data_IF_288339806788
#
_entry.id   IF_288339806788
#
_cell.length_a   1.000
_cell.length_b   1.000
_cell.length_c   1.000
_cell.angle_alpha   90.00
_cell.angle_beta   90.00
_cell.angle_gamma   90.00
#
_symmetry.space_group_name_H-M   'P 1'
#
loop_
_entity.id
_entity.type
_entity.pdbx_description
1 polymer ?
#
# COMPACT_ATOMS: atom_id res chain seq x y z
N UNK A 1 4.99 2.24 79.88
CA UNK A 1 4.43 2.31 78.91
C UNK A 1 4.50 3.09 77.74
N UNK A 2 5.25 2.78 76.43
CA UNK A 2 5.03 3.72 75.26
C UNK A 2 4.33 3.19 74.64
N UNK A 3 3.20 4.09 74.15
CA UNK A 3 1.98 3.94 72.97
C UNK A 3 3.41 4.44 71.93
N UNK A 4 3.08 3.53 70.46
CA UNK A 4 3.72 3.82 69.34
C UNK A 4 2.34 4.25 68.60
N UNK A 5 2.56 5.64 67.87
CA UNK A 5 1.40 5.82 66.86
C UNK A 5 1.71 5.78 65.97
N UNK A 6 0.77 5.01 64.97
CA UNK A 6 1.38 4.29 63.35
C UNK A 6 0.62 5.48 62.67
N UNK A 7 1.42 6.14 61.72
CA UNK A 7 1.19 7.04 60.63
C UNK A 7 0.56 6.45 59.45
N UNK A 8 -0.49 6.47 58.91
CA UNK A 8 -1.36 5.48 57.99
C UNK A 8 -0.60 6.62 56.77
N UNK A 9 0.16 6.01 55.54
CA UNK A 9 0.03 6.63 53.86
C UNK A 9 -0.90 6.63 53.13
N UNK A 10 -1.59 7.23 53.40
CA UNK A 10 -2.78 7.06 52.06
C UNK A 10 -2.39 6.96 50.72
N UNK A 11 -2.13 6.04 49.98
CA UNK A 11 -1.25 6.64 48.36
C UNK A 11 -3.13 6.78 47.61
N UNK A 12 -3.17 7.58 47.26
CA UNK A 12 -4.13 8.43 46.24
C UNK A 12 -3.59 7.47 44.73
N UNK A 13 -4.22 5.95 44.57
CA UNK A 13 -4.14 5.21 42.58
C UNK A 13 -5.37 6.91 42.37
N UNK A 14 -4.54 7.49 41.29
CA UNK A 14 -4.98 7.67 40.22
C UNK A 14 -5.06 6.78 39.31
N UNK A 15 -6.42 6.56 38.32
CA UNK A 15 -6.56 5.67 37.17
C UNK A 15 -5.79 6.15 36.12
N UNK A 16 -4.55 5.44 35.93
CA UNK A 16 -3.93 5.83 34.85
C UNK A 16 -5.31 5.51 33.86
N UNK A 17 -5.53 5.73 33.37
CA UNK A 17 -6.40 5.61 31.36
C UNK A 17 -5.40 5.69 30.18
N UNK A 18 -4.81 4.74 30.17
CA UNK A 18 -4.34 3.88 28.90
C UNK A 18 -5.54 4.65 27.85
N UNK A 19 -5.13 5.46 27.30
CA UNK A 19 -6.03 5.85 26.38
C UNK A 19 -5.32 4.84 25.13
N UNK A 20 -6.40 4.08 25.06
CA UNK A 20 -5.90 2.80 23.91
C UNK A 20 -6.44 3.20 22.32
N UNK A 21 -4.93 3.71 21.34
CA UNK A 21 -4.57 4.29 20.24
C UNK A 21 -5.62 3.07 19.39
N UNK A 22 -6.97 3.51 19.22
CA UNK A 22 -7.55 2.71 18.22
C UNK A 22 -7.22 2.68 16.81
N UNK A 23 -6.53 1.77 16.66
CA UNK A 23 -5.78 1.34 15.37
C UNK A 23 -6.99 2.09 13.99
N UNK A 24 -6.97 2.18 12.93
CA UNK A 24 -7.79 2.51 11.97
C UNK A 24 -8.87 1.14 11.59
N UNK A 25 -9.86 1.37 11.38
CA UNK A 25 -10.60 0.64 10.63
C UNK A 25 -9.75 -0.02 9.21
N UNK A 26 -10.04 -1.50 9.03
CA UNK A 26 -9.54 -1.85 7.95
C UNK A 26 -10.44 -1.86 6.91
N UNK A 27 -10.27 -0.66 5.45
CA UNK A 27 -10.90 0.11 4.39
C UNK A 27 -11.10 -1.56 3.38
N UNK A 28 -9.87 -1.79 2.85
CA UNK A 28 -9.59 -2.84 2.36
C UNK A 28 -8.59 -4.04 2.89
N UNK A 29 -8.93 -5.35 2.59
CA UNK A 29 -7.46 -6.64 2.26
C UNK A 29 -7.84 -7.26 1.24
N UNK A 30 -6.54 -6.93 0.40
CA UNK A 30 -6.78 -8.17 -0.83
C UNK A 30 -5.43 -9.21 -0.56
N UNK A 31 -5.64 -10.18 -1.52
CA UNK A 31 -4.87 -11.57 -1.59
C UNK A 31 -4.30 -11.47 -3.00
N UNK A 32 -4.51 -11.17 -3.95
CA UNK A 32 -3.63 -10.75 -5.06
C UNK A 32 -4.01 -9.58 -5.88
N UNK A 33 -2.72 -9.47 -6.64
CA UNK A 33 -2.44 -8.02 -7.78
C UNK A 33 -2.28 -8.44 -9.40
N UNK A 34 -3.28 -7.45 -9.91
CA UNK A 34 -3.09 -7.62 -11.70
C UNK A 34 -1.89 -6.86 -11.91
N UNK A 35 -0.85 -7.86 -12.94
CA UNK A 35 0.01 -7.15 -13.42
C UNK A 35 -0.09 -6.32 -14.39
N UNK A 36 0.27 -5.27 -15.24
CA UNK A 36 0.53 -4.59 -16.50
C UNK A 36 0.16 -5.71 -17.32
N UNK A 37 -0.75 -5.87 -17.92
CA UNK A 37 -0.77 -6.59 -19.41
C UNK A 37 -2.18 -5.91 -20.21
N UNK A 38 -1.58 -6.67 -21.08
CA UNK A 38 -2.37 -5.95 -22.60
C UNK A 38 -2.68 -5.02 -22.96
N UNK A 39 -4.36 -4.31 -23.03
CA UNK A 39 -4.74 -3.09 -23.33
C UNK A 39 -3.96 -2.28 -22.23
N UNK A 40 -3.57 -2.89 -21.03
CA UNK A 40 -2.98 -2.04 -20.09
C UNK A 40 -1.81 -1.46 -19.92
N UNK A 41 -1.14 -1.94 -21.11
CA UNK A 41 0.15 -1.84 -21.29
C UNK A 41 0.14 -0.26 -21.86
N UNK A 42 1.14 0.55 -20.95
CA UNK A 42 1.05 1.97 -21.85
C UNK A 42 -0.19 2.54 -21.46
N UNK A 43 -1.21 2.38 -21.18
CA UNK A 43 -2.23 3.27 -21.00
C UNK A 43 -2.97 3.61 -19.55
N UNK A 44 -3.56 4.80 -19.55
CA UNK A 44 -3.96 5.43 -18.49
C UNK A 44 -5.56 5.60 -17.81
N UNK A 45 -6.01 3.83 -18.14
CA UNK A 45 -7.50 3.55 -18.05
C UNK A 45 -7.83 3.22 -16.15
N UNK A 46 -6.78 3.14 -15.49
CA UNK A 46 -7.27 2.79 -14.08
C UNK A 46 -6.87 4.69 -13.71
N UNK A 47 -7.81 5.16 -13.30
CA UNK A 47 -7.87 6.47 -12.77
C UNK A 47 -6.81 7.66 -12.99
N UNK A 48 -6.67 7.08 -14.56
CA UNK A 48 -5.24 8.28 -14.92
C UNK A 48 -3.52 7.76 -14.66
N UNK A 49 -3.89 6.30 -14.11
CA UNK A 49 -2.69 6.01 -13.17
C UNK A 49 -1.93 5.05 -14.30
N UNK A 50 -0.50 5.62 -14.96
CA UNK A 50 -0.32 5.23 -16.70
C UNK A 50 0.02 3.62 -16.15
N UNK A 51 0.01 2.39 -16.88
CA UNK A 51 0.84 1.48 -16.90
C UNK A 51 2.03 1.99 -18.16
N UNK A 52 3.09 0.49 -17.30
CA UNK A 52 4.54 0.78 -17.65
C UNK A 52 4.30 0.19 -19.04
N UNK A 53 5.48 0.40 -19.68
CA UNK A 53 5.28 0.27 -21.56
C UNK A 53 5.10 -0.91 -21.75
N UNK A 54 6.25 -1.99 -20.84
CA UNK A 54 5.83 -3.35 -21.03
C UNK A 54 5.29 -4.23 -19.84
N UNK A 55 4.96 -5.37 -20.41
CA UNK A 55 4.24 -6.64 -19.59
C UNK A 55 4.68 -6.98 -18.38
N UNK A 56 3.80 -6.52 -17.10
CA UNK A 56 4.31 -7.27 -16.14
C UNK A 56 3.52 -8.48 -15.23
N UNK A 57 4.05 -9.27 -14.80
CA UNK A 57 3.77 -10.53 -13.93
C UNK A 57 3.84 -10.60 -12.27
N UNK A 58 2.80 -10.87 -11.50
CA UNK A 58 2.94 -11.16 -9.96
C UNK A 58 3.12 -12.57 -10.12
N UNK A 59 3.86 -12.98 -9.06
CA UNK A 59 3.94 -14.27 -8.60
C UNK A 59 2.67 -14.48 -7.28
N UNK A 60 2.98 -13.48 -6.59
CA UNK A 60 1.41 -13.26 -5.33
C UNK A 60 1.60 -11.71 -4.94
N UNK A 61 0.48 -11.29 -4.35
CA UNK A 61 0.79 -10.06 -3.69
C UNK A 61 -0.65 -10.95 -2.63
N UNK A 62 -0.47 -9.51 -1.54
CA UNK A 62 -1.46 -9.65 -0.37
C UNK A 62 -1.05 -8.03 -0.04
N UNK A 63 -2.31 -7.67 1.07
CA UNK A 63 -2.14 -6.56 1.40
C UNK A 63 -2.94 -6.12 2.34
N UNK A 64 -3.50 -4.84 3.19
CA UNK A 64 -4.43 -4.06 3.60
C UNK A 64 -4.00 -2.33 3.44
N UNK A 65 -5.57 -1.93 3.77
CA UNK A 65 -5.13 -0.28 3.83
C UNK A 65 -6.18 0.15 4.43
N UNK A 66 -5.81 0.80 5.96
CA UNK A 66 -6.86 0.96 7.50
C UNK A 66 -7.51 2.69 7.03
N UNK A 67 -8.17 2.74 7.46
CA UNK A 67 -8.86 4.31 7.68
C UNK A 67 -8.24 5.20 8.54
N UNK A 68 -6.84 4.97 8.81
CA UNK A 68 -5.78 5.93 9.69
C UNK A 68 -4.94 5.82 8.62
N UNK A 69 -4.53 5.47 7.08
CA UNK A 69 -3.73 5.41 6.03
C UNK A 69 -2.71 4.21 6.52
N UNK A 70 -3.25 3.31 7.15
CA UNK A 70 -1.99 1.86 7.62
C UNK A 70 -1.86 1.05 6.38
N UNK A 71 -1.12 1.33 5.64
CA UNK A 71 -1.18 0.56 4.23
C UNK A 71 0.21 -0.77 4.64
N UNK A 72 -0.13 -2.04 3.60
CA UNK A 72 0.81 -3.01 4.15
C UNK A 72 0.34 -3.39 2.68
N UNK A 73 1.60 -4.00 2.20
CA UNK A 73 1.59 -4.60 0.64
C UNK A 73 2.85 -5.55 0.80
N UNK A 74 2.70 -6.57 0.70
CA UNK A 74 3.42 -8.26 0.10
C UNK A 74 3.67 -8.07 -1.37
N UNK A 75 4.46 -7.98 -2.21
CA UNK A 75 4.29 -8.73 -2.94
C UNK A 75 5.30 -9.62 -3.28
N UNK A 76 4.99 -10.67 -4.29
CA UNK A 76 6.17 -11.63 -4.41
C UNK A 76 6.42 -11.67 -6.18
N UNK A 77 7.56 -12.04 -6.54
CA UNK A 77 7.79 -11.91 -7.91
C UNK A 77 7.04 -11.12 -8.79
N UNK A 78 6.65 -10.12 -8.14
CA UNK A 78 6.49 -8.51 -9.62
C UNK A 78 8.24 -8.55 -10.28
N UNK A 79 7.92 -8.85 -11.64
CA UNK A 79 8.88 -9.00 -12.58
C UNK A 79 8.10 -8.91 -14.21
N UNK A 80 9.35 -8.21 -14.79
CA UNK A 80 8.50 -8.58 -16.74
C UNK A 80 7.79 -10.01 -17.16
N UNK A 81 6.85 -9.85 -17.64
CA UNK A 81 6.01 -11.25 -17.92
C UNK A 81 7.36 -12.10 -18.86
N UNK A 82 6.84 -13.12 -18.95
CA UNK A 82 8.03 -13.93 -19.97
C UNK A 82 7.11 -14.09 -21.65
N UNK A 83 7.21 -12.51 -22.34
CA UNK A 83 6.22 -12.67 -23.48
C UNK A 83 7.34 -11.93 -24.06
N UNK A 84 7.08 -12.84 -25.81
CA UNK A 84 7.60 -11.56 -26.85
C UNK A 84 8.48 -10.27 -26.73
N UNK A 85 6.82 -9.72 -26.42
CA UNK A 85 7.30 -8.37 -26.56
C UNK A 85 8.28 -7.94 -25.39
N UNK A 86 8.64 -8.69 -24.40
CA UNK A 86 9.35 -7.77 -23.05
C UNK A 86 11.00 -8.65 -23.87
N UNK A 87 12.10 -7.14 -23.88
CA UNK A 87 13.29 -7.88 -24.41
C UNK A 87 14.03 -8.95 -23.40
N UNK A 88 14.49 -9.89 -24.12
CA UNK A 88 14.70 -11.20 -23.56
C UNK A 88 16.27 -11.17 -21.90
N UNK A 89 16.28 -10.13 -22.28
CA UNK A 89 17.45 -9.79 -21.35
C UNK A 89 16.64 -9.32 -19.81
N UNK A 90 15.45 -8.87 -20.15
CA UNK A 90 14.27 -8.00 -18.55
C UNK A 90 13.41 -9.26 -18.15
N UNK A 91 13.09 -10.12 -19.00
CA UNK A 91 12.30 -11.31 -18.91
C UNK A 91 12.35 -11.98 -17.62
N UNK A 92 11.31 -12.19 -16.63
CA UNK A 92 11.64 -12.69 -15.61
C UNK A 92 12.25 -12.12 -14.24
N UNK A 93 12.60 -10.90 -14.17
CA UNK A 93 13.42 -10.34 -13.90
C UNK A 93 12.88 -8.66 -13.30
N UNK A 94 13.05 -8.12 -12.10
CA UNK A 94 12.53 -6.48 -11.62
C UNK A 94 13.60 -5.65 -11.82
N UNK A 95 13.82 -4.70 -12.63
CA UNK A 95 14.94 -4.02 -12.86
C UNK A 95 15.00 -2.55 -11.63
N UNK A 96 14.30 -2.34 -10.92
CA UNK A 96 14.02 -1.28 -9.96
C UNK A 96 14.65 -1.65 -8.99
N UNK A 97 15.42 -0.67 -8.52
CA UNK A 97 15.92 -1.21 -6.63
C UNK A 97 15.13 -0.96 -5.60
N UNK A 98 13.71 0.06 -5.97
CA UNK A 98 13.05 -0.02 -5.43
C UNK A 98 11.46 0.31 -6.14
N UNK A 99 10.75 0.03 -5.45
CA UNK A 99 8.87 0.18 -5.94
C UNK A 99 8.39 1.33 -4.60
N UNK A 100 7.37 2.04 -5.32
CA UNK A 100 6.64 2.65 -4.24
C UNK A 100 5.00 2.14 -4.42
N UNK A 101 4.39 2.66 -3.58
CA UNK A 101 2.50 2.35 -3.15
C UNK A 101 1.78 3.65 -3.98
N UNK A 102 0.94 3.31 -4.16
CA UNK A 102 -0.06 4.49 -4.82
C UNK A 102 -1.64 3.92 -4.31
N UNK A 103 -2.17 4.96 -3.66
CA UNK A 103 -3.55 4.69 -3.30
C UNK A 103 -4.29 5.89 -4.08
N UNK A 104 -5.00 5.07 -4.69
CA UNK A 104 -5.80 6.68 -5.46
C UNK A 104 -6.94 6.15 -4.79
N UNK A 105 -7.57 7.63 -5.08
CA UNK A 105 -9.26 7.59 -3.93
C UNK A 105 -9.98 8.77 -4.75
N UNK A 106 -11.47 8.24 -4.77
CA UNK A 106 -12.30 9.01 -5.23
C UNK A 106 -13.14 9.91 -4.29
N UNK A 107 -13.06 11.17 -4.55
CA UNK A 107 -13.26 12.11 -3.55
C UNK A 107 -14.72 12.88 -4.23
N UNK A 108 -15.47 13.21 -3.06
CA UNK A 108 -16.45 14.77 -3.47
C UNK A 108 -15.86 15.84 -3.75
N UNK A 109 -16.06 16.38 -5.04
CA UNK A 109 -15.73 17.72 -5.13
C UNK A 109 -16.65 18.68 -5.33
N UNK A 110 -17.60 18.78 -4.58
CA UNK A 110 -18.78 19.89 -5.17
C UNK A 110 -19.86 18.82 -5.65
N UNK A 111 -20.49 18.94 -6.70
CA UNK A 111 -21.37 18.21 -7.48
C UNK A 111 -20.75 17.23 -8.22
N UNK A 112 -19.49 17.12 -7.98
CA UNK A 112 -18.81 16.18 -9.19
C UNK A 112 -17.83 15.15 -8.44
N UNK A 113 -17.23 14.40 -9.17
CA UNK A 113 -16.58 13.04 -8.02
C UNK A 113 -14.79 13.15 -9.12
N UNK A 114 -13.96 13.49 -8.19
CA UNK A 114 -12.43 13.80 -8.54
C UNK A 114 -11.53 12.15 -7.65
N UNK A 115 -10.91 12.49 -8.57
CA UNK A 115 -9.67 11.50 -8.27
C UNK A 115 -8.61 12.17 -7.17
N UNK A 116 -7.90 11.48 -6.64
CA UNK A 116 -6.45 11.96 -5.42
C UNK A 116 -5.64 10.68 -5.21
N UNK A 117 -4.36 10.90 -5.81
CA UNK A 117 -3.24 9.89 -5.56
C UNK A 117 -2.57 10.15 -4.82
N UNK A 118 -2.15 9.16 -3.92
CA UNK A 118 -1.60 9.65 -2.42
C UNK A 118 -0.23 8.60 -3.17
N UNK A 119 0.95 8.93 -3.09
CA UNK A 119 2.16 7.94 -3.13
C UNK A 119 2.76 7.89 -1.98
N UNK A 120 3.49 6.57 -1.96
CA UNK A 120 4.05 6.40 -0.39
C UNK A 120 5.65 6.75 -0.62
N UNK A 121 6.82 6.77 0.12
CA UNK A 121 8.22 7.00 -0.18
C UNK A 121 8.40 5.45 -0.97
N UNK A 122 9.70 5.13 -1.54
CA UNK A 122 9.98 4.03 -2.36
C UNK A 122 10.40 3.15 -0.94
N UNK A 123 10.66 2.04 -1.33
CA UNK A 123 10.56 0.58 -0.43
C UNK A 123 11.80 -0.18 -1.58
N UNK A 124 12.65 -0.93 -0.52
CA UNK A 124 13.49 -1.67 -1.38
C UNK A 124 12.45 -2.46 -1.77
N UNK A 125 13.23 -3.59 -3.54
CA UNK A 125 13.17 -4.35 -4.27
C UNK A 125 13.64 -5.25 -4.16
N UNK A 126 13.69 -6.48 -4.65
CA UNK A 126 14.79 -7.16 -5.34
C UNK A 126 14.67 -7.59 -6.91
N UNK A 127 15.95 -8.38 -7.19
CA UNK A 127 16.08 -8.56 -8.76
C UNK A 127 15.05 -9.11 -9.03
N UNK A 128 14.28 -10.36 -8.14
CA UNK A 128 13.20 -11.35 -7.69
C UNK A 128 11.65 -10.85 -7.92
N UNK A 129 11.69 -9.41 -8.11
CA UNK A 129 10.33 -8.43 -7.71
C UNK A 129 9.85 -8.60 -6.35
N UNK A 130 10.66 -9.22 -5.18
CA UNK A 130 10.48 -9.63 -3.92
C UNK A 130 10.19 -8.13 -2.94
N UNK A 131 9.29 -7.51 -2.61
CA UNK A 131 9.46 -6.63 -1.94
C UNK A 131 7.79 -6.39 -0.95
N UNK A 132 8.47 -5.75 0.31
CA UNK A 132 7.37 -5.46 1.47
C UNK A 132 7.07 -3.97 1.94
N UNK A 133 5.88 -3.38 2.39
CA UNK A 133 5.66 -2.02 3.12
C UNK A 133 5.00 -2.05 3.67
N UNK A 134 5.34 -1.30 5.19
CA UNK A 134 4.17 -1.45 5.79
C UNK A 134 4.63 0.13 6.59
N UNK A 135 3.73 0.95 6.16
CA UNK A 135 3.64 2.35 6.32
C UNK A 135 2.29 3.54 6.53
N UNK A 136 2.46 4.14 6.51
CA UNK A 136 1.45 5.53 6.65
C UNK A 136 1.14 6.71 5.90
N UNK A 137 0.32 6.38 4.62
CA UNK A 137 0.13 7.66 3.99
C UNK A 137 -1.35 8.28 4.31
N UNK A 138 -0.53 9.42 3.72
CA UNK A 138 -2.25 10.58 4.47
C UNK A 138 -3.25 10.46 3.37
N UNK A 139 -4.24 9.84 3.99
CA UNK A 139 -5.28 9.79 3.67
C UNK A 139 -6.25 11.06 2.94
N UNK A 140 -6.81 11.16 2.10
CA UNK A 140 -7.90 12.21 2.46
C UNK A 140 -8.95 12.25 2.87
N UNK A 141 -9.39 13.06 3.73
CA UNK A 141 -10.75 13.01 4.85
C UNK A 141 -12.11 11.46 3.98
N UNK A 142 -12.08 11.84 2.77
CA UNK A 142 -13.24 10.77 2.15
C UNK A 142 -11.96 10.01 1.40
N UNK A 143 -12.18 8.68 1.24
CA UNK A 143 -11.86 7.84 0.32
C UNK A 143 -12.93 6.32 -0.44
N UNK A 144 -13.27 6.66 -1.22
CA UNK A 144 -14.17 5.91 -1.54
C UNK A 144 -13.60 5.26 -2.56
N UNK A 145 -13.87 3.75 -2.78
CA UNK A 145 -13.33 2.97 -3.70
C UNK A 145 -11.71 2.75 -3.91
N UNK A 146 -11.22 2.76 -2.70
CA UNK A 146 -9.50 2.82 -2.93
C UNK A 146 -8.84 2.25 -3.87
N UNK A 147 -8.29 1.71 -4.85
CA UNK A 147 -7.24 1.43 -5.79
C UNK A 147 -6.19 1.18 -5.12
N UNK A 148 -4.71 0.45 -5.27
CA UNK A 148 -3.89 0.32 -4.59
C UNK A 148 -2.32 -0.63 -5.91
N UNK A 149 -2.05 0.35 -6.08
CA UNK A 149 -0.70 0.05 -6.93
C UNK A 149 0.18 -0.28 -6.38
N UNK A 150 1.22 -0.99 -6.69
CA UNK A 150 2.83 -0.98 -6.67
C UNK A 150 3.28 -0.18 -8.19
N UNK A 151 4.21 0.64 -7.83
CA UNK A 151 4.53 1.21 -8.75
C UNK A 151 6.01 1.42 -9.35
N UNK A 152 6.38 1.89 -10.22
CA UNK A 152 8.37 1.94 -10.43
C UNK A 152 8.63 2.82 -9.56
N UNK A 153 10.13 2.94 -8.84
CA UNK A 153 10.78 3.45 -7.90
C UNK A 153 11.27 4.87 -8.50
N UNK A 154 11.65 4.81 -9.75
CA UNK A 154 12.35 5.54 -10.80
C UNK A 154 10.98 6.70 -11.37
N UNK A 155 9.95 6.32 -11.94
CA UNK A 155 9.11 6.81 -12.79
C UNK A 155 7.51 6.21 -12.33
N UNK A 156 6.66 7.53 -13.04
CA UNK A 156 5.34 7.23 -12.58
C UNK A 156 4.42 6.38 -13.26
N UNK A 157 4.86 4.79 -13.39
CA UNK A 157 4.07 4.01 -13.86
C UNK A 157 4.13 3.22 -13.24
N UNK A 158 2.40 2.70 -12.92
CA UNK A 158 2.13 1.02 -12.13
C UNK A 158 2.71 -0.18 -12.66
N UNK A 159 3.15 -0.86 -11.92
CA UNK A 159 3.60 -1.96 -12.86
C UNK A 159 2.51 -3.18 -11.69
N UNK A 160 1.73 -3.41 -11.22
CA UNK A 160 0.76 -3.89 -10.14
C UNK A 160 -0.31 -3.01 -10.01
N UNK A 161 -1.66 -4.03 -9.90
CA UNK A 161 -3.03 -3.27 -9.11
C UNK A 161 -3.97 -4.16 -8.38
N UNK A 162 -4.43 -3.66 -7.45
CA UNK A 162 -5.32 -4.84 -6.72
C UNK A 162 -6.38 -5.26 -7.91
N UNK A 163 -6.71 -6.75 -7.84
CA UNK A 163 -7.15 -6.91 -9.18
C UNK A 163 -6.56 -8.55 -9.36
N UNK A 164 -7.47 -9.23 -10.28
CA UNK A 164 -7.08 -10.78 -10.36
C UNK A 164 -7.11 -11.19 -11.85
N UNK A 165 -6.27 -12.11 -12.08
CA UNK A 165 -6.03 -12.76 -12.85
C UNK A 165 -6.03 -14.21 -12.70
N UNK A 166 -7.26 -14.81 -13.26
CA UNK A 166 -7.46 -16.17 -13.12
C UNK A 166 -6.74 -17.60 -13.93
#
# INVERSE_FOLDING_TARGET
MRKTLMIGLMITLLPVTFAHAAGGTQIIGFGTMYGVDGPFVDSTFIRGVRGDELPWEVGSAKGSLASDGHLRISVRGLVFANVPSVPPELRGINDETQFRALVSCLIENGKKIGTVNITSPGFPATRSGDSDIDTFVALPEQCVAPIIFVMSGSEDKWFAVTGAEP
#
